data_IF_869920921688
#
_entry.id   IF_869920921688
#
_cell.length_a   1.000
_cell.length_b   1.000
_cell.length_c   1.000
_cell.angle_alpha   90.00
_cell.angle_beta   90.00
_cell.angle_gamma   90.00
#
_symmetry.space_group_name_H-M   'P 1'
#
loop_
_entity.id
_entity.type
_entity.pdbx_description
1 polymer ?
#
# COMPACT_ATOMS: atom_id res chain seq x y z
N UNK A 1 -14.83 -5.31 1.94
CA UNK A 1 -15.82 -3.94 2.11
C UNK A 1 -15.85 -3.01 0.91
N UNK A 2 -14.65 -2.64 0.05
CA UNK A 2 -15.11 -2.04 -1.63
C UNK A 2 -16.14 -2.74 -1.96
N UNK A 3 -16.78 -3.43 -2.20
CA UNK A 3 -17.78 -4.82 -2.56
C UNK A 3 -18.85 -3.86 -2.29
N UNK A 4 -18.51 -3.49 -0.96
CA UNK A 4 -20.28 -3.29 0.38
C UNK A 4 -20.34 -1.50 -0.14
N UNK A 5 -19.74 -0.86 -0.81
CA UNK A 5 -19.55 0.16 -1.00
C UNK A 5 -19.14 1.44 0.15
N UNK A 6 -18.01 0.75 1.14
CA UNK A 6 -17.44 1.43 1.67
C UNK A 6 -16.17 1.98 1.01
N UNK A 7 -15.68 3.30 1.79
CA UNK A 7 -14.67 3.79 1.03
C UNK A 7 -13.34 3.38 1.92
N UNK A 8 -12.69 2.68 0.89
CA UNK A 8 -11.55 1.88 2.06
C UNK A 8 -10.29 2.32 1.18
N UNK A 9 -9.58 2.68 1.96
CA UNK A 9 -8.00 3.13 1.93
C UNK A 9 -6.78 2.02 2.24
N UNK A 10 -5.99 1.32 1.38
CA UNK A 10 -5.08 0.56 1.90
C UNK A 10 -3.67 1.31 1.96
N UNK A 11 -2.68 1.55 2.94
CA UNK A 11 -1.91 1.69 3.74
C UNK A 11 -0.83 0.55 3.31
N UNK A 12 0.22 0.62 2.82
CA UNK A 12 1.52 -0.58 3.16
C UNK A 12 2.40 -0.25 3.90
N UNK A 13 3.05 -1.19 4.85
CA UNK A 13 3.33 -1.10 5.80
C UNK A 13 4.49 -1.89 6.30
N UNK A 14 5.59 -1.92 6.79
CA UNK A 14 6.32 -2.57 8.08
C UNK A 14 6.83 -3.78 6.49
N UNK A 15 7.17 -4.97 7.16
CA UNK A 15 7.49 -6.12 5.86
C UNK A 15 6.70 -6.22 4.51
N UNK A 16 5.05 -5.71 4.45
CA UNK A 16 4.56 -5.97 3.20
C UNK A 16 4.48 -5.17 2.27
N UNK A 17 5.58 -3.83 2.88
CA UNK A 17 6.34 -3.49 1.44
C UNK A 17 7.06 -4.18 0.75
N UNK A 18 7.90 -5.48 1.16
CA UNK A 18 8.49 -6.17 0.03
C UNK A 18 7.77 -7.12 -1.01
N UNK A 19 6.19 -6.69 -0.62
CA UNK A 19 5.24 -6.89 -1.80
C UNK A 19 5.12 -6.66 -3.40
N UNK A 20 6.04 -5.16 -2.92
CA UNK A 20 5.75 -4.35 -3.86
C UNK A 20 6.27 -4.88 -5.50
N UNK A 21 7.16 -6.03 -5.72
CA UNK A 21 7.56 -6.53 -7.03
C UNK A 21 6.41 -7.28 -7.42
N UNK A 22 5.70 -7.78 -6.17
CA UNK A 22 4.43 -9.22 -6.38
C UNK A 22 2.99 -8.64 -7.48
N UNK A 23 3.09 -7.03 -7.58
CA UNK A 23 2.20 -6.60 -8.98
C UNK A 23 2.51 -6.84 -10.21
N UNK A 24 3.92 -7.19 -10.64
CA UNK A 24 4.52 -7.86 -11.65
C UNK A 24 4.58 -9.05 -12.14
N UNK A 25 5.11 -9.70 -11.00
CA UNK A 25 4.86 -10.85 -11.22
C UNK A 25 4.01 -11.94 -11.78
N UNK A 26 3.54 -12.25 -13.04
CA UNK A 26 2.89 -12.82 -13.58
C UNK A 26 3.17 -14.50 -13.26
N UNK A 27 3.90 -14.93 -12.64
CA UNK A 27 4.33 -16.33 -12.49
C UNK A 27 3.90 -16.60 -10.86
N UNK A 28 3.54 -15.45 -9.96
CA UNK A 28 2.95 -15.76 -8.92
C UNK A 28 1.20 -16.06 -8.86
N UNK A 29 1.41 -17.18 -8.14
CA UNK A 29 -0.23 -17.82 -7.97
C UNK A 29 -1.03 -16.91 -7.41
N UNK A 30 -0.56 -15.92 -6.86
CA UNK A 30 -1.84 -14.58 -6.75
C UNK A 30 -1.80 -13.34 -7.51
N UNK A 31 -1.10 -13.32 -8.50
CA UNK A 31 -0.92 -12.32 -9.41
C UNK A 31 -2.57 -11.66 -10.11
N UNK A 32 -3.00 -12.39 -10.16
CA UNK A 32 -4.71 -12.25 -10.65
C UNK A 32 -4.67 -11.48 -9.30
N UNK A 33 -4.57 -11.69 -8.14
CA UNK A 33 -5.55 -10.49 -7.23
C UNK A 33 -4.97 -9.37 -6.61
N UNK A 34 -3.06 -9.63 -6.97
CA UNK A 34 -2.45 -8.28 -7.23
C UNK A 34 -2.69 -7.41 -8.23
N UNK A 35 -2.88 -7.61 -9.44
CA UNK A 35 -3.97 -7.36 -10.52
C UNK A 35 -4.85 -6.31 -10.36
N UNK A 36 -5.72 -7.10 -9.83
CA UNK A 36 -7.15 -6.60 -9.16
C UNK A 36 -7.25 -5.86 -8.21
N UNK A 37 -6.35 -5.31 -7.48
CA UNK A 37 -6.02 -4.44 -5.73
C UNK A 37 -5.47 -3.03 -6.81
N UNK A 38 -5.06 -3.52 -7.43
CA UNK A 38 -3.56 -2.34 -8.61
C UNK A 38 -5.37 -1.87 -9.17
N UNK A 39 -5.82 -2.37 -9.79
CA UNK A 39 -7.10 -2.15 -10.84
C UNK A 39 -8.21 -1.10 -9.99
N UNK A 40 -8.37 -1.74 -9.01
CA UNK A 40 -9.04 -1.10 -8.33
C UNK A 40 -8.78 0.27 -7.25
N UNK A 41 -7.86 0.49 -7.54
CA UNK A 41 -7.02 2.26 -6.75
C UNK A 41 -7.26 2.45 -5.58
N UNK A 42 -7.14 1.65 -4.82
CA UNK A 42 -7.55 1.13 -3.34
C UNK A 42 -5.97 1.46 -2.46
N UNK A 43 -5.11 1.47 -2.77
CA UNK A 43 -3.85 1.68 -2.53
C UNK A 43 -3.74 3.39 -2.57
N UNK A 44 -3.98 3.46 -1.21
CA UNK A 44 -3.18 5.00 -0.93
C UNK A 44 -1.97 5.26 -1.01
N UNK A 45 -0.89 4.75 -0.53
CA UNK A 45 0.52 4.71 -0.15
C UNK A 45 1.15 3.42 0.33
N UNK A 46 2.66 3.36 -0.48
CA UNK A 46 3.26 2.75 0.28
C UNK A 46 4.42 3.27 1.31
N UNK A 47 4.56 2.94 2.65
CA UNK A 47 5.30 3.80 3.75
C UNK A 47 6.56 3.83 3.24
N UNK A 48 6.93 5.30 2.77
CA UNK A 48 8.57 5.26 2.63
C UNK A 48 9.74 4.94 3.25
N UNK A 49 9.48 4.77 4.55
CA UNK A 49 10.65 4.40 5.23
C UNK A 49 10.55 2.93 5.42
N UNK A 50 9.42 2.34 5.56
CA UNK A 50 9.57 0.88 5.59
C UNK A 50 9.98 0.20 4.19
N UNK A 51 9.77 1.06 3.27
CA UNK A 51 10.22 0.46 1.56
C UNK A 51 11.50 0.44 1.63
N UNK A 52 12.17 2.17 2.01
CA UNK A 52 13.42 1.57 1.85
C UNK A 52 14.28 0.80 3.20
N UNK A 53 13.59 0.89 4.25
CA UNK A 53 14.21 -0.41 4.84
C UNK A 53 13.92 -1.69 4.67
N UNK A 54 13.18 -2.19 3.38
CA UNK A 54 12.95 -3.23 3.02
C UNK A 54 13.79 -3.58 1.78
N UNK A 55 14.13 -2.45 1.19
CA UNK A 55 14.65 -2.54 0.02
C UNK A 55 14.06 -2.37 -1.27
N UNK A 56 12.88 -1.94 -1.22
CA UNK A 56 11.63 -1.98 -2.19
C UNK A 56 11.30 -0.56 -2.43
N UNK A 57 11.95 0.15 -1.71
CA UNK A 57 11.73 1.91 -2.54
C UNK A 57 11.64 1.86 -3.88
N UNK A 58 12.96 1.79 -4.76
CA UNK A 58 13.14 1.82 -6.05
C UNK A 58 11.82 1.45 -6.64
N UNK A 59 11.92 0.04 -6.31
CA UNK A 59 10.49 -1.07 -6.75
C UNK A 59 9.41 -0.05 -6.90
N UNK A 60 8.85 0.47 -5.62
CA UNK A 60 7.30 1.02 -5.74
C UNK A 60 7.35 2.47 -6.60
N UNK A 61 8.60 3.12 -6.94
CA UNK A 61 8.78 3.99 -7.54
C UNK A 61 8.23 3.77 -8.88
N UNK A 62 9.58 2.96 -9.24
CA UNK A 62 9.19 2.37 -10.58
C UNK A 62 7.66 2.09 -11.34
N UNK A 63 6.93 1.21 -10.55
CA UNK A 63 5.44 0.77 -10.35
C UNK A 63 5.11 2.15 -10.71
N UNK A 64 5.30 3.59 -10.16
CA UNK A 64 4.53 4.52 -9.94
C UNK A 64 3.16 4.52 -8.75
N UNK A 65 3.92 3.64 -7.59
CA UNK A 65 2.76 3.69 -6.58
C UNK A 65 3.72 4.93 -5.73
N UNK A 66 1.94 5.53 -4.85
CA UNK A 66 2.14 6.81 -4.06
C UNK A 66 3.02 6.25 -3.07
N UNK A 67 3.98 7.27 -2.39
CA UNK A 67 4.55 7.51 -1.34
C UNK A 67 3.75 7.43 -0.14
N UNK A 68 3.63 7.87 0.77
CA UNK A 68 3.98 8.08 1.96
C UNK A 68 4.73 8.80 3.23
N UNK A 69 5.03 9.68 3.62
CA UNK A 69 6.10 10.05 4.13
C UNK A 69 5.37 11.52 5.50
N UNK A 70 4.35 11.14 6.06
CA UNK A 70 3.99 12.74 6.66
C UNK A 70 4.81 12.58 7.72
N UNK A 71 5.28 11.65 8.72
CA UNK A 71 6.34 11.76 9.84
C UNK A 71 7.69 11.60 9.66
N UNK A 72 8.62 10.82 9.93
CA UNK A 72 9.71 10.76 9.72
C UNK A 72 9.85 9.51 8.58
N UNK A 73 9.32 9.82 7.89
CA UNK A 73 8.89 8.97 6.30
C UNK A 73 7.91 7.92 6.86
N UNK A 74 7.27 7.53 7.82
CA UNK A 74 6.34 6.74 7.58
C UNK A 74 4.76 7.58 7.57
N UNK A 75 3.43 6.72 7.46
CA UNK A 75 2.12 7.52 7.09
C UNK A 75 1.69 8.19 8.84
N UNK A 76 0.81 9.37 8.79
CA UNK A 76 0.63 9.31 9.66
C UNK A 76 -1.18 8.94 9.91
N UNK A 77 -1.01 7.69 10.72
CA UNK A 77 -2.68 6.93 11.26
C UNK A 77 -3.71 7.82 11.53
N UNK A 78 -3.55 8.71 12.13
CA UNK A 78 -4.39 10.14 12.38
C UNK A 78 -4.71 11.33 11.38
N UNK A 79 -4.09 11.19 10.26
CA UNK A 79 -4.60 11.64 8.96
C UNK A 79 -5.55 10.84 8.85
N UNK A 80 -5.49 9.76 8.41
CA UNK A 80 -7.02 8.76 8.44
C UNK A 80 -7.84 8.65 9.40
N UNK A 81 -8.02 8.85 10.68
CA UNK A 81 -8.61 9.00 11.84
C UNK A 81 -9.34 9.93 11.77
N UNK A 82 -8.87 11.53 11.52
CA UNK A 82 -9.24 12.28 11.43
C UNK A 82 -10.14 13.08 9.84
N UNK A 83 -10.02 12.08 9.10
CA UNK A 83 -11.10 11.72 8.05
C UNK A 83 -11.66 10.63 8.10
N UNK A 84 -12.53 10.45 9.53
CA UNK A 84 -13.71 9.23 9.84
C UNK A 84 -13.16 7.88 9.23
N UNK A 85 -11.81 7.69 9.42
CA UNK A 85 -12.06 6.12 8.93
C UNK A 85 -11.51 5.27 10.19
N UNK A 86 -11.50 4.12 10.12
CA UNK A 86 -11.85 2.80 11.15
C UNK A 86 -10.28 2.66 10.87
N UNK A 87 -8.93 2.35 11.66
CA UNK A 87 -7.64 1.49 11.35
C UNK A 87 -8.09 0.26 11.55
N UNK A 88 -7.98 -1.15 10.44
CA UNK A 88 -7.94 -2.37 10.49
C UNK A 88 -6.32 -2.72 10.72
N UNK A 89 -5.84 -3.27 11.22
CA UNK A 89 -4.54 -3.56 11.61
C UNK A 89 -4.04 -5.41 10.65
N UNK A 90 -3.17 -5.78 10.45
CA UNK A 90 -2.76 -7.18 10.09
C UNK A 90 -1.50 -7.28 10.37
#
# INVERSE_FOLDING_TARGET
MNEKGYDVKVVVEGEACKLAGEFEDKENPRYTLYKKLWDSGLIDCFCKACSNMMGTLEKVKELGFPLCDEMMGHPSMEKYINQGYTVITF
#
